data_IF_404871753118
#
_entry.id   IF_404871753118
#
_cell.length_a   1.000
_cell.length_b   1.000
_cell.length_c   1.000
_cell.angle_alpha   90.00
_cell.angle_beta   90.00
_cell.angle_gamma   90.00
#
_symmetry.space_group_name_H-M   'P 1'
#
loop_
_entity.id
_entity.type
_entity.pdbx_description
1 polymer ?
#
# COMPACT_ATOMS: atom_id res chain seq x y z
N UNK A 1 -22.25 -9.12 -3.13
CA UNK A 1 -21.25 -9.59 -4.06
C UNK A 1 -20.64 -8.73 -4.98
N UNK A 2 -19.27 -9.46 -4.71
CA UNK A 2 -18.53 -8.51 -5.96
C UNK A 2 -17.26 -8.02 -5.37
N UNK A 3 -16.13 -7.48 -6.27
CA UNK A 3 -15.00 -7.14 -5.68
C UNK A 3 -14.99 -5.44 -5.24
N UNK A 4 -14.34 -5.49 -4.30
CA UNK A 4 -14.18 -4.42 -3.91
C UNK A 4 -12.63 -3.70 -3.63
N UNK A 5 -12.33 -2.36 -4.37
CA UNK A 5 -11.26 -1.83 -4.72
C UNK A 5 -10.13 -1.56 -3.18
N UNK A 6 -9.33 -2.13 -2.75
CA UNK A 6 -9.03 -1.42 -1.42
C UNK A 6 -7.64 -0.54 -2.20
N UNK A 7 -7.79 0.62 -2.08
CA UNK A 7 -6.65 1.18 -2.45
C UNK A 7 -5.40 1.53 -1.13
N UNK A 8 -4.47 0.96 -0.71
CA UNK A 8 -3.64 0.91 0.10
C UNK A 8 -2.20 1.73 -0.05
N UNK A 9 -2.26 2.03 1.15
CA UNK A 9 -0.92 3.12 1.34
C UNK A 9 -0.18 2.58 2.83
N UNK A 10 0.48 1.63 2.49
CA UNK A 10 1.63 1.22 3.06
C UNK A 10 2.29 2.12 3.87
N UNK A 11 2.75 2.49 5.55
CA UNK A 11 3.01 3.54 6.20
C UNK A 11 4.61 3.54 5.59
N UNK A 12 4.99 3.97 5.57
CA UNK A 12 6.66 4.67 5.05
C UNK A 12 7.03 5.31 6.04
N UNK A 13 8.18 4.38 6.78
CA UNK A 13 9.25 4.87 7.57
C UNK A 13 9.69 6.31 7.74
N UNK A 14 9.32 7.14 8.88
CA UNK A 14 10.27 8.69 9.35
C UNK A 14 11.69 8.42 8.70
N UNK A 15 11.66 9.47 7.50
CA UNK A 15 13.27 9.25 6.78
C UNK A 15 14.16 9.24 7.90
N UNK A 16 14.15 9.61 9.40
CA UNK A 16 15.24 9.86 10.47
C UNK A 16 15.62 8.12 10.66
N UNK A 17 15.28 6.96 10.22
CA UNK A 17 15.20 5.86 10.56
C UNK A 17 16.01 4.57 9.57
N UNK A 18 16.03 5.66 8.41
CA UNK A 18 16.31 4.55 7.09
C UNK A 18 18.13 5.30 6.48
N UNK A 19 18.47 6.48 6.88
CA UNK A 19 19.98 6.77 7.10
C UNK A 19 21.11 5.74 7.57
N UNK A 20 20.99 4.52 6.58
CA UNK A 20 22.57 3.50 7.26
C UNK A 20 22.32 3.46 8.93
N UNK A 21 22.74 2.58 9.58
CA UNK A 21 22.54 2.29 10.74
C UNK A 21 23.79 3.07 11.62
N UNK A 22 24.77 3.59 10.84
CA UNK A 22 26.02 4.02 11.00
C UNK A 22 26.11 5.64 11.05
N UNK A 23 24.82 6.62 10.95
CA UNK A 23 24.96 7.89 10.90
C UNK A 23 23.65 8.59 11.50
N UNK A 24 23.90 8.56 12.97
CA UNK A 24 22.44 8.67 13.74
C UNK A 24 22.92 10.10 13.74
N UNK A 25 23.71 10.79 13.83
CA UNK A 25 23.97 12.48 14.32
C UNK A 25 23.52 13.10 13.21
N UNK A 26 23.57 12.53 12.05
CA UNK A 26 23.37 13.24 10.87
C UNK A 26 21.76 13.98 10.76
N UNK A 27 20.82 12.89 11.76
CA UNK A 27 19.81 13.32 11.25
C UNK A 27 18.43 13.79 13.28
N UNK A 28 19.58 14.21 13.42
CA UNK A 28 19.38 14.36 15.43
C UNK A 28 18.44 15.75 15.26
N UNK A 29 18.29 16.42 14.31
CA UNK A 29 17.34 17.55 14.46
C UNK A 29 16.04 17.50 13.64
N UNK A 30 15.05 16.74 14.16
CA UNK A 30 13.51 16.93 13.43
C UNK A 30 12.96 18.50 13.13
N UNK A 31 13.74 19.59 12.91
CA UNK A 31 13.85 20.98 12.65
C UNK A 31 14.19 20.99 10.99
N UNK A 32 15.05 20.23 10.81
CA UNK A 32 15.57 20.96 9.39
C UNK A 32 14.96 19.89 8.01
N UNK A 33 14.68 18.98 8.67
CA UNK A 33 13.84 18.05 7.51
C UNK A 33 12.18 18.27 7.34
N UNK A 34 11.80 18.20 6.24
CA UNK A 34 10.06 18.81 6.41
C UNK A 34 10.27 17.33 6.60
N UNK A 35 8.90 16.63 7.21
CA UNK A 35 8.12 15.37 7.73
C UNK A 35 7.89 15.10 6.31
N UNK A 36 8.87 14.69 5.58
CA UNK A 36 8.46 13.81 4.04
C UNK A 36 7.85 12.57 4.37
N UNK A 37 6.31 12.66 4.74
CA UNK A 37 5.99 11.10 4.37
C UNK A 37 5.94 11.06 2.80
N UNK A 38 7.12 10.22 2.95
CA UNK A 38 7.28 9.13 1.38
C UNK A 38 5.76 7.95 1.56
N UNK A 39 4.72 9.03 1.22
CA UNK A 39 3.51 7.62 1.04
C UNK A 39 4.11 6.99 -0.18
N UNK A 40 4.24 5.60 -0.43
CA UNK A 40 4.52 4.75 -1.71
C UNK A 40 3.70 4.79 -2.11
N UNK A 41 3.06 5.28 -3.42
CA UNK A 41 2.04 5.40 -4.41
C UNK A 41 1.25 4.58 -3.62
N UNK A 42 -0.11 4.64 -4.17
CA UNK A 42 -1.55 3.75 -3.52
C UNK A 42 -1.36 2.33 -4.37
N UNK A 43 -1.32 1.10 -3.60
CA UNK A 43 -1.25 -0.06 -4.08
C UNK A 43 -2.37 -1.15 -4.21
N UNK A 44 -2.54 -1.59 -4.91
CA UNK A 44 -4.41 -1.77 -5.45
C UNK A 44 -4.80 -3.54 -4.91
N UNK A 45 -5.50 -3.18 -4.64
CA UNK A 45 -6.12 -4.87 -3.81
C UNK A 45 -7.45 -4.98 -4.50
N UNK A 46 -7.36 -5.95 -4.98
CA UNK A 46 -8.82 -6.38 -5.78
C UNK A 46 -9.11 -7.14 -4.45
N UNK A 47 -10.47 -6.77 -3.37
CA UNK A 47 -10.56 -8.00 -2.19
C UNK A 47 -12.46 -8.44 -2.50
N UNK A 48 -12.64 -9.88 -2.11
CA UNK A 48 -14.04 -10.25 -2.48
C UNK A 48 -14.31 -10.66 -0.68
N UNK A 49 -15.21 -10.23 -0.09
CA UNK A 49 -15.82 -10.44 0.93
C UNK A 49 -17.01 -11.66 1.45
N UNK A 50 -17.19 -13.01 1.28
CA UNK A 50 -18.15 -13.50 1.89
C UNK A 50 -18.20 -14.53 2.58
N UNK A 51 -19.58 -14.17 3.86
CA UNK A 51 -19.46 -15.18 4.53
C UNK A 51 -17.98 -15.05 5.39
N UNK A 52 -17.56 -14.78 6.30
CA UNK A 52 -16.20 -14.57 6.56
C UNK A 52 -15.21 -15.42 6.07
N UNK A 53 -15.06 -14.99 4.48
CA UNK A 53 -13.97 -15.07 3.99
C UNK A 53 -13.50 -14.05 2.67
N UNK A 54 -12.59 -13.54 3.21
CA UNK A 54 -11.74 -12.80 2.34
C UNK A 54 -10.92 -13.17 0.67
N UNK A 55 -11.65 -12.92 -0.21
CA UNK A 55 -10.23 -13.36 -1.75
C UNK A 55 -9.97 -12.26 -2.22
N UNK A 56 -8.40 -12.19 -1.79
CA UNK A 56 -7.29 -11.02 -2.61
C UNK A 56 -6.87 -11.44 -3.86
N UNK A 57 -6.30 -10.29 -4.51
CA UNK A 57 -5.49 -10.64 -6.03
C UNK A 57 -5.28 -8.97 -5.80
N UNK A 58 -3.74 -8.63 -6.31
CA UNK A 58 -2.84 -7.51 -6.54
C UNK A 58 -2.15 -7.43 -7.31
N UNK A 59 -1.84 -6.13 -7.35
CA UNK A 59 -0.46 -6.19 -8.33
C UNK A 59 1.17 -6.34 -7.61
N UNK A 60 0.70 -6.32 -5.95
CA UNK A 60 1.89 -6.98 -5.69
C UNK A 60 2.00 -8.51 -6.00
N UNK A 61 1.56 -9.65 -5.98
CA UNK A 61 1.39 -10.58 -6.39
C UNK A 61 2.28 -10.43 -8.15
N UNK A 62 2.74 -11.28 -8.39
CA UNK A 62 3.77 -11.97 -9.68
C UNK A 62 2.43 -12.54 -10.70
N UNK A 63 1.68 -13.04 -10.42
CA UNK A 63 0.32 -13.46 -11.14
C UNK A 63 -1.41 -13.28 -10.55
N UNK A 64 -2.18 -13.10 -11.63
CA UNK A 64 -2.92 -12.81 -11.44
C UNK A 64 -3.79 -14.03 -10.47
N UNK A 65 -3.12 -14.49 -9.66
CA UNK A 65 -3.83 -15.31 -8.48
C UNK A 65 -4.51 -14.74 -7.71
N UNK A 66 -5.78 -15.59 -7.20
CA UNK A 66 -6.09 -15.39 -5.88
C UNK A 66 -6.20 -16.13 -4.89
N UNK A 67 -5.63 -15.53 -3.70
CA UNK A 67 -5.58 -16.29 -2.27
C UNK A 67 -6.54 -16.07 -1.64
N UNK A 68 -7.50 -16.94 -0.70
CA UNK A 68 -8.77 -16.84 0.04
C UNK A 68 -8.14 -16.99 1.45
N UNK A 69 -8.53 -16.25 2.39
CA UNK A 69 -8.04 -16.61 3.99
C UNK A 69 -9.57 -15.68 4.65
N UNK A 70 -9.28 -15.19 5.95
CA UNK A 70 -10.52 -15.02 6.45
C UNK A 70 -10.62 -13.64 6.87
N UNK A 71 -11.65 -12.83 7.31
CA UNK A 71 -11.38 -11.64 7.63
C UNK A 71 -12.79 -11.65 9.07
N UNK A 72 -12.38 -10.24 10.08
CA UNK A 72 -13.28 -10.60 11.17
C UNK A 72 -13.66 -9.21 11.23
N UNK A 73 -14.63 -8.81 12.04
CA UNK A 73 -15.37 -7.20 11.53
C UNK A 73 -15.79 -7.56 13.27
N UNK A 74 -15.35 -6.12 14.14
CA UNK A 74 -15.38 -5.75 15.28
C UNK A 74 -16.14 -4.68 15.37
N UNK A 75 -16.86 -4.24 16.42
CA UNK A 75 -17.65 -3.12 16.61
C UNK A 75 -17.32 -2.69 18.30
N UNK A 76 -16.84 -3.33 18.78
CA UNK A 76 -16.44 -3.29 20.47
C UNK A 76 -15.94 -2.31 21.05
N UNK A 77 -14.69 -1.53 19.83
CA UNK A 77 -13.66 -0.62 20.02
C UNK A 77 -14.09 0.19 18.56
N UNK A 78 -15.07 0.36 18.18
CA UNK A 78 -15.51 0.86 17.10
C UNK A 78 -15.49 0.16 15.52
N UNK A 79 -16.02 0.43 14.44
CA UNK A 79 -16.14 -0.35 13.77
C UNK A 79 -14.86 -1.03 13.18
N UNK A 80 -14.26 -2.05 12.95
CA UNK A 80 -12.96 -2.67 12.95
C UNK A 80 -13.10 -3.63 11.79
N UNK A 81 -12.66 -3.93 10.32
CA UNK A 81 -11.99 -5.23 9.83
C UNK A 81 -10.74 -5.62 9.94
N UNK A 82 -10.66 -6.68 10.04
CA UNK A 82 -9.10 -7.46 10.24
C UNK A 82 -9.23 -8.46 9.26
N UNK A 83 -7.84 -8.43 8.74
CA UNK A 83 -7.94 -9.94 8.25
C UNK A 83 -6.80 -10.13 9.22
N UNK A 84 -6.91 -10.68 10.07
CA UNK A 84 -6.01 -11.82 11.46
C UNK A 84 -5.53 -13.21 10.55
N UNK A 85 -6.25 -13.40 9.03
CA UNK A 85 -5.49 -14.97 9.17
C UNK A 85 -4.84 -15.03 7.76
N UNK A 86 -3.48 -15.24 7.84
CA UNK A 86 -2.38 -15.29 6.67
C UNK A 86 -3.02 -14.99 5.58
N UNK A 87 -2.84 -14.41 4.62
CA UNK A 87 -3.02 -14.21 2.78
C UNK A 87 -1.72 -13.58 2.68
N UNK A 88 -1.06 -14.14 1.83
CA UNK A 88 0.42 -13.56 1.12
C UNK A 88 0.57 -12.04 0.47
N UNK A 89 -0.77 -12.03 0.19
CA UNK A 89 -1.27 -10.76 -0.82
C UNK A 89 -1.65 -9.80 0.51
N UNK A 90 -2.22 -9.82 0.75
CA UNK A 90 -2.91 -8.89 2.21
C UNK A 90 -2.00 -8.32 3.00
N UNK A 91 -1.11 -9.48 3.38
CA UNK A 91 0.27 -9.06 4.41
C UNK A 91 1.38 -9.01 3.36
N UNK A 92 1.31 -8.66 2.12
CA UNK A 92 2.55 -8.14 1.28
C UNK A 92 3.14 -7.26 2.54
N UNK A 93 3.06 -6.19 2.71
CA UNK A 93 3.68 -5.12 3.29
C UNK A 93 3.96 -5.56 4.98
N UNK A 94 3.59 -6.72 5.29
CA UNK A 94 4.12 -7.04 6.99
C UNK A 94 5.34 -7.87 6.68
N UNK A 95 5.61 -8.24 5.94
CA UNK A 95 6.66 -9.30 5.92
C UNK A 95 8.03 -8.89 6.64
N UNK A 96 8.63 -9.54 7.25
CA UNK A 96 10.10 -8.75 7.70
C UNK A 96 11.24 -9.33 6.50
N UNK A 97 11.90 -8.69 6.36
CA UNK A 97 13.25 -9.39 5.15
C UNK A 97 14.55 -8.46 5.73
N UNK A 98 15.56 -9.50 5.24
CA UNK A 98 16.90 -8.79 5.33
C UNK A 98 16.86 -7.51 5.00
N UNK A 99 16.34 -6.48 3.56
CA UNK A 99 16.67 -5.28 3.14
C UNK A 99 15.12 -4.37 3.76
N UNK A 100 14.56 -5.31 4.44
CA UNK A 100 13.34 -4.69 5.42
C UNK A 100 13.52 -4.98 6.64
N UNK A 101 14.12 -4.91 7.75
CA UNK A 101 13.86 -5.92 8.84
C UNK A 101 12.39 -5.30 9.48
N UNK A 102 11.76 -4.31 9.61
CA UNK A 102 10.67 -3.67 10.36
C UNK A 102 9.35 -3.56 9.70
N UNK A 103 9.45 -4.93 8.36
CA UNK A 103 8.49 -5.05 7.32
C UNK A 103 8.21 -3.46 6.77
N UNK A 104 7.36 -3.15 6.41
CA UNK A 104 6.99 -2.27 5.38
C UNK A 104 6.14 -1.12 5.42
N UNK A 105 5.47 -1.46 7.34
CA UNK A 105 4.79 -1.06 7.50
C UNK A 105 3.54 -0.97 7.08
N UNK A 106 3.47 -2.21 7.11
CA UNK A 106 1.77 -3.33 6.33
C UNK A 106 0.82 -3.03 7.71
N UNK A 107 -0.31 -3.17 7.51
CA UNK A 107 -1.80 -2.80 7.82
C UNK A 107 -2.90 -4.07 7.75
N UNK A 108 -3.33 -4.59 8.98
CA UNK A 108 -4.54 -5.42 8.45
C UNK A 108 -5.52 -5.51 9.21
N UNK A 109 -5.13 -4.36 10.43
CA UNK A 109 -6.75 -3.86 10.92
C UNK A 109 -6.66 -2.59 10.77
N UNK A 110 -7.98 -2.52 10.21
CA UNK A 110 -8.85 -1.24 9.49
C UNK A 110 -10.20 -0.60 10.57
N UNK A 111 -9.78 0.55 10.99
CA UNK A 111 -10.95 1.05 11.46
C UNK A 111 -11.73 1.60 10.40
N UNK A 112 -13.39 1.60 10.28
CA UNK A 112 -13.98 2.14 9.38
C UNK A 112 -14.13 3.60 9.87
N UNK A 113 -13.89 4.50 8.92
CA UNK A 113 -14.36 6.04 9.81
C UNK A 113 -15.91 6.15 9.15
N UNK A 114 -15.83 6.51 8.36
CA UNK A 114 -16.88 6.72 7.35
C UNK A 114 -17.60 5.60 6.06
N UNK A 115 -18.74 5.48 5.54
CA UNK A 115 -19.08 4.94 4.47
C UNK A 115 -19.97 6.46 3.48
N UNK A 116 -19.97 6.52 2.36
CA UNK A 116 -20.30 7.09 1.35
C UNK A 116 -19.81 6.95 0.37
N UNK A 117 -20.75 7.67 -0.76
CA UNK A 117 -20.63 7.17 -2.20
C UNK A 117 -20.41 5.77 -2.84
N UNK A 118 -20.26 4.92 -2.06
CA UNK A 118 -19.82 3.28 -2.51
C UNK A 118 -18.60 3.19 -2.09
N UNK A 119 -18.18 3.97 -1.14
CA UNK A 119 -16.71 3.72 -0.54
C UNK A 119 -16.29 3.80 1.30
N UNK A 120 -15.88 3.02 1.26
CA UNK A 120 -15.18 3.31 3.06
C UNK A 120 -13.88 3.69 3.01
N UNK A 121 -14.02 5.04 3.46
CA UNK A 121 -12.83 5.26 4.12
C UNK A 121 -12.17 5.13 5.44
N UNK A 122 -11.00 4.18 5.40
CA UNK A 122 -10.51 3.12 6.57
C UNK A 122 -9.31 4.20 6.93
N UNK A 123 -9.00 3.50 8.57
CA UNK A 123 -7.71 3.92 8.77
C UNK A 123 -7.29 3.04 9.21
N UNK A 124 -5.91 2.60 9.24
CA UNK A 124 -4.90 1.64 9.74
C UNK A 124 -4.78 1.57 10.80
N UNK A 125 -5.16 0.78 11.71
CA UNK A 125 -5.00 0.55 13.39
C UNK A 125 -3.67 1.07 14.03
N UNK A 126 -2.60 0.55 13.32
CA UNK A 126 -1.35 1.12 13.52
C UNK A 126 -0.58 1.66 12.94
N UNK A 127 -0.76 1.86 11.23
CA UNK A 127 -0.33 2.58 10.46
C UNK A 127 -1.04 4.23 10.19
N UNK A 128 -1.89 4.70 11.24
CA UNK A 128 -2.57 5.56 10.87
C UNK A 128 -3.05 6.31 9.92
N UNK A 129 -2.84 5.59 8.45
CA UNK A 129 -3.02 5.94 6.80
C UNK A 129 -4.02 5.68 6.78
N UNK A 130 -4.57 6.80 5.92
CA UNK A 130 -5.71 6.50 5.24
C UNK A 130 -6.07 5.88 4.02
N UNK A 131 -7.16 5.27 3.85
CA UNK A 131 -7.29 4.33 2.85
C UNK A 131 -8.78 4.13 2.47
N UNK A 132 -9.03 3.33 0.81
CA UNK A 132 -10.50 3.88 0.60
C UNK A 132 -10.54 2.48 -0.02
N UNK A 133 -12.02 1.45 0.57
CA UNK A 133 -12.09 0.51 0.11
C UNK A 133 -13.33 0.75 -0.52
N UNK A 134 -13.74 1.18 -2.29
CA UNK A 134 -14.34 1.71 -2.90
C UNK A 134 -15.35 -0.24 -3.79
N UNK A 135 -16.59 -0.06 -4.30
CA UNK A 135 -16.94 -0.81 -5.01
C UNK A 135 -16.59 -1.62 -5.91
N UNK A 136 -15.87 -2.26 -6.60
CA UNK A 136 -15.18 -2.23 -8.00
C UNK A 136 -16.64 -2.98 -9.33
N UNK A 137 -16.78 -1.93 -9.92
CA UNK A 137 -17.75 -2.93 -10.75
C UNK A 137 -17.06 -3.27 -12.39
N UNK A 138 -15.70 -3.58 -12.47
CA UNK A 138 -14.73 -3.68 -13.84
C UNK A 138 -14.24 -5.45 -13.98
N UNK A 139 -14.31 -5.41 -14.68
CA UNK A 139 -13.56 -7.00 -15.19
C UNK A 139 -11.73 -6.72 -14.52
N UNK A 140 -11.70 -7.81 -13.51
CA UNK A 140 -10.74 -8.37 -12.82
C UNK A 140 -9.35 -8.52 -13.61
N UNK A 141 -9.39 -9.25 -14.40
CA UNK A 141 -7.96 -9.88 -15.45
C UNK A 141 -8.01 -8.55 -16.23
N UNK A 142 -8.52 -7.39 -16.59
CA UNK A 142 -8.13 -6.26 -17.33
C UNK A 142 -7.86 -5.34 -16.31
N UNK A 143 -7.98 -5.69 -15.11
CA UNK A 143 -7.50 -3.91 -14.27
C UNK A 143 -6.16 -4.44 -13.92
N UNK A 144 -6.16 -5.82 -13.23
CA UNK A 144 -4.81 -6.16 -13.06
C UNK A 144 -3.80 -6.15 -14.15
N UNK A 145 -3.81 -6.68 -14.63
CA UNK A 145 -2.86 -6.89 -16.39
C UNK A 145 -2.95 -5.03 -16.49
N UNK A 146 -3.83 -4.18 -16.18
CA UNK A 146 -3.36 -2.89 -17.28
C UNK A 146 -2.78 -2.02 -15.90
N UNK A 147 -3.22 -2.08 -14.54
CA UNK A 147 -1.78 -1.87 -13.88
C UNK A 147 -0.65 -1.91 -13.80
N UNK A 148 -0.47 -3.88 -14.25
CA UNK A 148 0.94 -4.13 -14.13
C UNK A 148 1.45 -3.67 -15.39
N UNK A 149 1.19 -3.52 -16.50
CA UNK A 149 1.38 -3.09 -17.56
C UNK A 149 2.26 -1.90 -17.64
N UNK A 150 0.91 -0.64 -16.62
CA UNK A 150 1.44 0.73 -16.07
C UNK A 150 2.74 0.53 -15.27
N UNK A 151 2.67 -0.22 -14.31
CA UNK A 151 4.23 -0.54 -13.05
C UNK A 151 5.60 -1.09 -13.95
N UNK A 152 5.55 -1.86 -14.76
CA UNK A 152 6.36 -2.32 -15.41
C UNK A 152 6.80 -0.95 -16.55
N UNK A 153 5.74 -0.62 -17.58
CA UNK A 153 6.02 1.01 -18.06
C UNK A 153 6.88 1.97 -17.19
N UNK A 154 6.88 2.37 -16.11
CA UNK A 154 7.01 3.34 -15.12
C UNK A 154 8.67 2.71 -14.50
N UNK A 155 8.67 1.09 -14.30
CA UNK A 155 10.31 0.66 -14.18
C UNK A 155 11.17 0.86 -15.26
N UNK A 156 11.52 2.17 -14.64
CA UNK A 156 12.74 2.76 -15.94
C UNK A 156 14.25 2.34 -15.23
N UNK A 157 15.41 1.69 -16.39
CA UNK A 157 16.03 1.02 -15.82
C UNK A 157 17.12 2.56 -15.74
N UNK A 158 16.86 3.44 -15.69
CA UNK A 158 18.27 4.72 -15.83
C UNK A 158 17.54 6.26 -15.30
N UNK A 159 18.59 7.09 -15.62
CA UNK A 159 18.22 8.21 -15.66
C UNK A 159 17.49 8.73 -17.35
N UNK A 160 16.66 9.43 -16.54
CA UNK A 160 15.73 10.50 -17.90
C UNK A 160 15.75 11.83 -17.86
N UNK A 161 16.53 12.75 -18.73
CA UNK A 161 16.26 13.78 -18.97
C UNK A 161 14.83 14.43 -18.84
N UNK A 162 14.41 15.56 -17.95
CA UNK A 162 13.06 15.89 -18.47
C UNK A 162 13.19 17.24 -18.52
N UNK A 163 12.56 18.19 -19.42
CA UNK A 163 12.37 19.96 -19.40
C UNK A 163 11.22 19.93 -18.71
N UNK A 164 11.49 20.90 -17.88
CA UNK A 164 9.87 21.51 -16.94
C UNK A 164 10.34 23.05 -16.94
N UNK A 165 9.99 23.81 -17.64
CA UNK A 165 10.12 25.34 -18.03
C UNK A 165 10.81 25.28 -18.56
N UNK A 166 11.68 25.04 -19.22
CA UNK A 166 13.12 25.26 -20.34
C UNK A 166 14.13 25.12 -19.53
N UNK A 167 13.53 24.73 -18.40
CA UNK A 167 15.31 23.67 -17.82
C UNK A 167 15.17 22.19 -17.90
N UNK A 168 16.36 21.65 -18.11
CA UNK A 168 16.80 20.43 -18.01
C UNK A 168 16.64 19.80 -16.62
N UNK A 169 16.40 19.01 -16.27
CA UNK A 169 16.62 18.29 -15.05
C UNK A 169 16.13 16.69 -14.98
N UNK A 170 16.54 16.16 -14.02
CA UNK A 170 16.71 14.24 -14.31
C UNK A 170 15.92 13.88 -13.65
N UNK A 171 15.22 12.95 -14.03
CA UNK A 171 14.61 12.30 -12.97
C UNK A 171 14.82 10.53 -12.84
N UNK A 172 15.09 10.67 -11.37
CA UNK A 172 15.80 9.43 -11.11
C UNK A 172 14.19 8.28 -10.55
N UNK A 173 14.00 7.48 -11.13
CA UNK A 173 13.11 6.51 -10.55
C UNK A 173 13.13 5.62 -9.80
N UNK A 174 13.01 4.93 -8.63
CA UNK A 174 13.62 4.10 -8.15
C UNK A 174 12.05 3.07 -8.28
N UNK A 175 13.10 2.07 -8.88
CA UNK A 175 11.69 0.70 -8.99
C UNK A 175 11.07 1.05 -7.70
N UNK A 176 10.10 0.40 -7.27
CA UNK A 176 9.31 0.14 -5.97
C UNK A 176 9.44 -1.41 -6.10
N UNK A 177 10.17 -1.86 -4.55
CA UNK A 177 10.39 -3.13 -4.73
C UNK A 177 9.03 -3.60 -3.82
#
# INVERSE_FOLDING_TARGET
DGYWLLTYYPEQYRVGYWVYPYQPEVFATDKDFPKFHRSIGGYNFLIKLKNGEVTASSEVSYTNAEETSFFTYDITEGPTLSFDTFNSILHHFRFVSPTFPNARGGETDFIILKYENDTFTLRGRTSNNIMTLKKFTGDRETFLNKIRENSNALQYKGLSPINVGGTEATLKLFPSY
#
